data_IF_855572911745
#
_entry.id   IF_855572911745
#
_cell.length_a   1.000
_cell.length_b   1.000
_cell.length_c   1.000
_cell.angle_alpha   90.00
_cell.angle_beta   90.00
_cell.angle_gamma   90.00
#
_symmetry.space_group_name_H-M   'P 1'
#
loop_
_entity.id
_entity.type
_entity.pdbx_description
1 polymer ?
#
# COMPACT_ATOMS: atom_id res chain seq x y z
N UNK A 1 -30.04 7.15 20.53
CA UNK A 1 -28.69 6.01 20.34
C UNK A 1 -28.03 5.54 19.14
N UNK A 2 -27.45 6.35 18.40
CA UNK A 2 -26.63 5.45 17.31
C UNK A 2 -24.85 5.65 17.22
N UNK A 3 -24.09 5.38 18.37
CA UNK A 3 -22.98 5.11 18.49
C UNK A 3 -22.83 3.22 18.05
N UNK A 4 -23.43 2.49 18.16
CA UNK A 4 -23.40 0.71 17.97
C UNK A 4 -23.28 0.45 16.75
N UNK A 5 -23.81 1.28 15.54
CA UNK A 5 -24.06 0.95 14.35
C UNK A 5 -22.49 1.33 13.66
N UNK A 6 -22.41 2.90 14.06
CA UNK A 6 -21.37 3.52 13.02
C UNK A 6 -19.52 2.47 13.31
N UNK A 7 -19.97 1.65 14.40
CA UNK A 7 -18.21 0.89 15.22
C UNK A 7 -18.60 0.06 14.52
N UNK A 8 -19.62 -0.96 14.37
CA UNK A 8 -19.56 -2.19 13.16
C UNK A 8 -19.28 -1.96 12.29
N UNK A 9 -19.95 -0.99 11.74
CA UNK A 9 -19.61 -0.58 10.18
C UNK A 9 -18.20 -0.67 10.00
N UNK A 10 -17.58 0.46 10.61
CA UNK A 10 -16.24 0.56 10.62
C UNK A 10 -15.15 -0.69 10.79
N UNK A 11 -15.69 -1.68 11.72
CA UNK A 11 -15.00 -2.99 12.00
C UNK A 11 -14.53 -3.76 10.52
N UNK A 12 -16.35 -4.00 10.19
CA UNK A 12 -16.50 -4.82 8.95
C UNK A 12 -15.72 -4.07 7.85
N UNK A 13 -15.35 -2.95 7.53
CA UNK A 13 -14.49 -2.23 6.40
C UNK A 13 -12.70 -2.41 6.84
N UNK A 14 -12.30 -2.44 8.22
CA UNK A 14 -11.06 -2.95 8.57
C UNK A 14 -10.90 -3.91 8.52
N UNK A 15 -11.80 -5.39 8.79
CA UNK A 15 -11.81 -6.18 8.80
C UNK A 15 -11.38 -6.86 7.32
N UNK A 16 -12.02 -5.98 6.36
CA UNK A 16 -12.13 -6.84 4.75
C UNK A 16 -10.65 -6.28 4.14
N UNK A 17 -10.57 -4.91 4.59
CA UNK A 17 -9.02 -4.50 4.35
C UNK A 17 -7.95 -5.03 4.79
N UNK A 18 -7.93 -5.51 5.92
CA UNK A 18 -7.07 -6.35 6.51
C UNK A 18 -6.43 -7.56 5.72
N UNK A 19 -7.48 -7.90 5.72
CA UNK A 19 -7.78 -9.80 4.73
C UNK A 19 -7.38 -9.42 3.46
N UNK A 20 -7.23 -8.49 2.40
CA UNK A 20 -6.82 -8.59 1.75
C UNK A 20 -5.52 -7.84 1.38
N UNK A 21 -5.17 -7.26 2.30
CA UNK A 21 -3.45 -6.88 2.61
C UNK A 21 -2.57 -7.94 2.87
N UNK A 22 -3.69 -8.28 3.70
CA UNK A 22 -2.41 -9.89 4.85
C UNK A 22 -2.45 -11.16 3.40
N UNK A 23 -3.55 -11.22 2.84
CA UNK A 23 -3.99 -12.36 1.42
C UNK A 23 -3.30 -12.15 0.18
N UNK A 24 -2.76 -10.76 -0.23
CA UNK A 24 -2.02 -9.95 -1.33
C UNK A 24 -0.88 -11.29 -1.60
N UNK A 25 -0.72 -11.47 -2.54
CA UNK A 25 0.60 -11.91 -2.79
C UNK A 25 0.71 -11.26 -4.22
N UNK A 26 2.27 -10.51 -4.45
CA UNK A 26 2.71 -9.88 -5.71
C UNK A 26 2.72 -10.91 -6.61
N UNK A 27 2.11 -11.03 -8.07
CA UNK A 27 2.52 -11.84 -9.19
C UNK A 27 3.12 -11.07 -10.07
N UNK A 28 4.28 -11.62 -10.81
CA UNK A 28 5.18 -11.09 -11.97
C UNK A 28 3.82 -11.33 -13.25
N UNK A 29 3.43 -10.20 -13.70
CA UNK A 29 2.42 -10.29 -14.94
C UNK A 29 2.96 -9.56 -16.28
N UNK A 30 2.83 -9.64 -17.51
CA UNK A 30 3.79 -9.27 -18.69
C UNK A 30 5.29 -8.99 -18.22
N UNK A 31 5.91 -9.69 -17.29
CA UNK A 31 7.43 -8.86 -17.04
C UNK A 31 7.51 -7.92 -16.33
N UNK A 32 6.67 -7.34 -15.52
CA UNK A 32 6.42 -6.62 -13.95
C UNK A 32 5.40 -6.97 -13.00
N UNK A 33 6.29 -6.64 -11.74
CA UNK A 33 5.13 -6.75 -10.69
C UNK A 33 4.37 -5.24 -10.86
N UNK A 34 2.58 -6.10 -10.61
CA UNK A 34 2.02 -4.60 -10.73
C UNK A 34 1.05 -4.43 -9.47
N UNK A 35 0.64 -3.16 -9.24
CA UNK A 35 -0.58 -3.05 -8.22
C UNK A 35 -1.45 -3.47 -8.65
N UNK A 36 -2.49 -4.24 -7.74
CA UNK A 36 -3.21 -5.36 -7.29
C UNK A 36 -4.22 -4.39 -7.81
N UNK A 37 -5.39 -5.39 -8.83
CA UNK A 37 -6.82 -5.12 -9.09
C UNK A 37 -7.58 -4.75 -7.86
N UNK A 38 -7.69 -4.13 -7.58
CA UNK A 38 -8.82 -4.18 -6.46
C UNK A 38 -9.76 -4.39 -6.71
N UNK A 39 -11.31 -5.26 -5.78
CA UNK A 39 -11.89 -5.78 -5.70
C UNK A 39 -12.74 -4.48 -5.11
N UNK A 40 -14.31 -4.59 -5.62
CA UNK A 40 -15.25 -3.26 -4.98
C UNK A 40 -14.99 -3.10 -3.73
N UNK A 41 -15.60 -4.00 -3.14
CA UNK A 41 -15.16 -4.03 -1.65
C UNK A 41 -14.02 -3.57 -0.79
N UNK A 42 -13.20 -4.07 -1.43
CA UNK A 42 -11.65 -3.20 -0.72
C UNK A 42 -11.99 -1.68 -1.21
N UNK A 43 -12.32 -1.32 -2.53
CA UNK A 43 -12.53 -0.18 -2.97
C UNK A 43 -13.12 0.73 -1.85
N UNK A 44 -14.42 0.59 -1.76
CA UNK A 44 -15.00 0.52 -0.57
C UNK A 44 -15.04 0.83 0.73
N UNK A 45 -14.05 0.27 1.18
CA UNK A 45 -13.24 0.06 2.50
C UNK A 45 -12.13 0.90 2.66
N UNK A 46 -11.46 1.29 1.59
CA UNK A 46 -10.63 2.09 1.48
C UNK A 46 -11.32 3.32 1.58
N UNK A 47 -12.30 3.62 1.16
CA UNK A 47 -13.14 5.31 1.18
C UNK A 47 -13.28 5.63 2.26
N UNK A 48 -14.50 4.54 2.90
CA UNK A 48 -14.86 4.94 3.96
C UNK A 48 -13.99 5.00 5.41
N UNK A 49 -12.97 3.62 5.43
CA UNK A 49 -12.09 4.34 6.30
C UNK A 49 -11.25 5.69 6.47
N UNK A 50 -10.99 5.75 5.19
CA UNK A 50 -10.07 7.20 4.96
C UNK A 50 -10.94 8.13 5.18
N UNK A 51 -12.10 8.34 4.42
CA UNK A 51 -12.86 9.28 5.50
C UNK A 51 -13.28 9.63 6.41
N UNK A 52 -12.97 8.87 7.56
CA UNK A 52 -13.05 7.86 9.07
C UNK A 52 -11.55 8.36 9.23
N UNK A 53 -10.68 8.86 9.09
CA UNK A 53 -9.16 8.69 8.92
C UNK A 53 -8.44 8.13 9.72
N UNK A 54 -9.37 6.72 9.71
CA UNK A 54 -8.75 5.21 10.30
C UNK A 54 -7.14 4.80 9.80
N UNK A 55 -6.25 4.37 10.96
CA UNK A 55 -5.15 4.00 10.71
C UNK A 55 -5.24 3.27 9.97
N UNK A 56 -5.92 2.18 10.12
CA UNK A 56 -5.61 1.12 9.33
C UNK A 56 -5.85 1.05 7.27
N UNK A 57 -5.54 1.95 6.83
CA UNK A 57 -5.62 2.66 5.55
C UNK A 57 -4.46 3.14 5.39
N UNK A 58 -3.38 3.52 6.39
CA UNK A 58 -1.76 3.89 6.08
C UNK A 58 -1.33 2.01 6.14
N UNK A 59 -1.74 1.67 7.45
CA UNK A 59 -1.12 0.31 7.74
C UNK A 59 -1.15 -0.78 6.07
N UNK A 60 -2.89 -0.72 5.87
CA UNK A 60 -2.52 -2.16 4.94
C UNK A 60 -2.30 -1.58 3.36
N UNK A 61 -2.34 -0.32 2.74
CA UNK A 61 -1.87 0.16 2.04
C UNK A 61 -0.39 0.26 2.06
N UNK A 62 0.38 0.62 3.04
CA UNK A 62 1.76 0.49 3.27
C UNK A 62 2.34 -1.10 3.09
N UNK A 63 1.57 -2.20 3.65
CA UNK A 63 1.93 -3.64 3.68
C UNK A 63 1.75 -3.83 2.09
N UNK A 64 0.56 -3.20 1.21
CA UNK A 64 0.52 -3.90 -0.23
C UNK A 64 1.56 -3.36 -0.83
N UNK A 65 2.29 -2.10 -0.62
CA UNK A 65 3.51 -1.65 -1.33
C UNK A 65 4.52 -2.31 -0.90
N UNK A 66 5.17 -2.28 0.31
CA UNK A 66 6.17 -3.11 0.86
C UNK A 66 6.44 -4.53 -0.15
N UNK A 67 5.45 -5.65 -0.10
CA UNK A 67 5.40 -6.65 -0.62
C UNK A 67 5.87 -6.40 -2.08
N UNK A 68 4.57 -5.76 -2.68
CA UNK A 68 5.76 -5.60 -3.70
C UNK A 68 6.77 -5.44 -4.44
N UNK A 69 7.49 -4.32 -3.23
CA UNK A 69 8.98 -4.02 -3.03
C UNK A 69 10.27 -5.08 -2.92
N UNK A 70 9.23 -5.36 -1.83
CA UNK A 70 10.17 -7.01 -1.82
C UNK A 70 10.15 -7.82 -2.64
N UNK A 71 9.01 -8.35 -3.62
CA UNK A 71 8.72 -8.82 -4.84
C UNK A 71 9.90 -8.02 -6.04
N UNK A 72 9.97 -7.23 -6.11
CA UNK A 72 11.06 -6.59 -7.01
C UNK A 72 12.48 -7.15 -6.85
N UNK A 73 13.19 -6.95 -5.21
CA UNK A 73 14.26 -7.39 -5.02
C UNK A 73 14.16 -8.57 -5.06
N UNK A 74 13.67 -9.59 -5.48
CA UNK A 74 13.73 -10.97 -5.40
C UNK A 74 14.22 -11.66 -7.00
N UNK A 75 12.76 -10.73 -7.60
CA UNK A 75 12.48 -11.50 -9.38
C UNK A 75 13.57 -10.94 -10.20
N UNK A 76 13.60 -9.40 -10.29
CA UNK A 76 14.67 -8.66 -11.18
C UNK A 76 15.22 -7.53 -10.61
N UNK A 77 14.84 -6.79 -9.68
CA UNK A 77 16.02 -5.30 -9.22
C UNK A 77 14.86 -4.26 -9.43
N UNK A 78 13.50 -4.70 -10.55
CA UNK A 78 13.37 -3.22 -10.93
C UNK A 78 12.66 -2.19 -9.99
N UNK A 79 12.58 -0.90 -10.78
CA UNK A 79 12.04 -0.18 -9.89
C UNK A 79 10.35 0.34 -10.70
N UNK A 80 9.29 0.70 -10.19
CA UNK A 80 7.96 0.74 -10.11
C UNK A 80 7.61 2.03 -10.88
N UNK A 81 7.87 1.30 -12.37
CA UNK A 81 7.17 2.33 -13.48
C UNK A 81 5.44 2.22 -13.22
N UNK A 82 4.74 3.27 -12.35
CA UNK A 82 4.02 3.90 -12.10
C UNK A 82 2.45 3.97 -13.48
N UNK A 83 3.33 4.34 -14.53
CA UNK A 83 2.43 4.54 -15.71
C UNK A 83 2.76 3.63 -16.96
N UNK A 84 3.84 2.58 -17.16
CA UNK A 84 3.76 1.54 -17.66
C UNK A 84 2.00 0.73 -18.35
N UNK A 85 1.12 1.09 -17.28
CA UNK A 85 -0.23 0.78 -17.75
C UNK A 85 -0.83 1.80 -18.04
N UNK A 86 -1.88 1.93 -18.84
CA UNK A 86 -2.01 3.57 -18.92
C UNK A 86 -3.17 3.71 -18.46
N UNK A 87 -3.23 4.41 -17.05
CA UNK A 87 -3.85 4.67 -15.97
C UNK A 87 -3.04 6.12 -15.37
N UNK A 88 -4.00 6.86 -15.50
CA UNK A 88 -3.86 8.37 -14.89
C UNK A 88 -3.85 8.27 -13.26
N UNK A 89 -3.20 9.17 -12.82
CA UNK A 89 -2.86 9.66 -11.44
C UNK A 89 -4.14 10.48 -10.62
N UNK A 90 -5.13 10.57 -11.21
CA UNK A 90 -6.61 10.32 -10.38
C UNK A 90 -7.05 9.51 -9.31
N UNK A 91 -7.27 9.73 -8.56
CA UNK A 91 -7.46 9.17 -6.87
C UNK A 91 -8.52 7.99 -7.31
N UNK A 92 -8.53 8.43 -8.39
CA UNK A 92 -10.07 6.66 -8.56
C UNK A 92 -9.39 5.96 -9.78
N UNK A 93 -7.75 5.71 -9.92
CA UNK A 93 -7.31 4.76 -10.46
C UNK A 93 -6.07 3.81 -9.94
N UNK A 94 -5.65 4.80 -9.21
CA UNK A 94 -4.56 3.93 -8.08
C UNK A 94 -4.51 4.41 -6.43
N UNK A 95 -5.80 3.65 -6.22
CA UNK A 95 -5.99 4.14 -4.81
C UNK A 95 -4.84 3.65 -4.03
N UNK A 96 -4.62 2.82 -4.02
CA UNK A 96 -3.44 1.86 -2.87
C UNK A 96 -2.06 2.68 -2.90
N UNK A 97 -1.68 3.42 -4.16
CA UNK A 97 -0.53 3.82 -3.56
C UNK A 97 -1.14 5.77 -3.34
N UNK A 98 -1.88 6.53 -3.83
CA UNK A 98 -2.51 7.43 -3.64
C UNK A 98 -2.60 7.58 -1.97
N UNK A 99 -3.17 6.30 -1.56
CA UNK A 99 -3.35 6.44 0.32
C UNK A 99 -2.20 5.95 0.73
N UNK A 100 -1.46 5.39 0.57
CA UNK A 100 0.03 5.24 1.27
C UNK A 100 1.16 6.39 1.32
N UNK A 101 0.88 7.19 -0.11
CA UNK A 101 1.47 8.39 -0.32
C UNK A 101 1.17 9.37 0.89
N UNK A 102 0.02 9.59 0.64
CA UNK A 102 -0.81 11.03 1.47
C UNK A 102 -0.96 10.82 2.62
N UNK A 103 -0.22 10.09 3.69
CA UNK A 103 0.03 10.07 4.86
C UNK A 103 1.23 10.95 5.39
N UNK A 104 1.82 10.54 3.98
CA UNK A 104 3.14 11.81 4.27
C UNK A 104 2.69 13.09 3.85
N UNK A 105 2.91 13.82 4.76
CA UNK A 105 2.66 15.42 4.68
C UNK A 105 3.14 16.47 3.91
N UNK A 106 3.95 15.39 3.21
CA UNK A 106 5.41 16.34 2.41
C UNK A 106 5.42 15.75 0.86
N UNK A 107 4.59 14.81 0.68
CA UNK A 107 4.63 14.25 -0.86
C UNK A 107 2.99 15.06 -1.35
N UNK A 108 3.82 16.07 -2.31
CA UNK A 108 2.73 16.23 -3.04
C UNK A 108 2.01 16.33 -4.20
N UNK A 109 0.63 15.15 -4.18
CA UNK A 109 0.27 14.03 -4.97
C UNK A 109 0.00 14.88 -6.21
N UNK A 110 -0.25 16.20 -6.61
CA UNK A 110 -0.44 17.06 -7.74
C UNK A 110 0.86 17.38 -8.18
N UNK A 111 1.84 16.72 -8.00
CA UNK A 111 3.18 16.65 -8.98
C UNK A 111 3.95 15.29 -8.29
N UNK A 112 3.24 14.31 -8.50
CA UNK A 112 3.55 13.08 -8.45
C UNK A 112 4.26 12.95 -9.81
N UNK A 113 5.50 12.29 -9.52
CA UNK A 113 6.39 12.11 -10.41
C UNK A 113 6.00 11.06 -11.54
N UNK A 114 6.33 10.84 -12.59
CA UNK A 114 5.97 9.63 -13.99
C UNK A 114 6.51 8.66 -13.25
N UNK A 115 7.55 8.59 -12.55
CA UNK A 115 7.99 7.39 -12.16
C UNK A 115 8.46 7.61 -10.95
N UNK A 116 8.11 6.80 -9.63
CA UNK A 116 8.45 6.74 -8.17
C UNK A 116 9.46 5.30 -8.44
N UNK A 117 10.64 5.17 -7.42
CA UNK A 117 11.43 3.69 -7.26
C UNK A 117 10.63 3.34 -6.31
N UNK A 118 10.36 1.65 -6.72
CA UNK A 118 9.88 0.84 -5.44
C UNK A 118 10.62 1.22 -3.93
N UNK A 119 11.88 1.80 -4.62
CA UNK A 119 12.90 1.70 -3.01
C UNK A 119 12.12 3.23 -2.65
N UNK A 120 11.91 4.45 -3.04
CA UNK A 120 12.12 5.60 -2.49
C UNK A 120 10.38 5.21 -1.74
N UNK A 121 9.45 4.13 -1.86
CA UNK A 121 8.34 3.92 -1.62
C UNK A 121 8.50 3.29 -0.31
N UNK A 122 9.71 2.46 0.01
CA UNK A 122 9.92 1.94 0.70
C UNK A 122 10.61 2.61 1.90
N UNK A 123 11.81 3.64 1.34
CA UNK A 123 12.38 4.22 2.90
C UNK A 123 11.61 5.51 3.14
N UNK A 124 10.44 5.96 2.24
CA UNK A 124 9.27 6.85 2.91
C UNK A 124 8.56 5.62 4.09
N UNK A 125 8.31 4.39 3.60
CA UNK A 125 7.33 3.85 4.49
C UNK A 125 8.04 3.18 6.06
N UNK A 126 9.10 2.89 5.54
CA UNK A 126 9.83 2.28 6.51
C UNK A 126 10.12 3.74 8.20
N UNK A 127 10.58 4.89 7.39
CA UNK A 127 10.82 5.90 8.39
C UNK A 127 9.03 6.01 8.92
N UNK A 128 8.09 6.11 8.70
CA UNK A 128 6.87 6.13 9.11
C UNK A 128 5.98 4.88 9.81
N UNK A 129 6.58 3.36 9.24
CA UNK A 129 6.35 2.14 9.36
C UNK A 129 6.78 1.47 11.10
N UNK A 130 8.10 2.04 10.93
CA UNK A 130 9.13 1.72 12.32
C UNK A 130 8.16 2.44 13.47
N UNK A 131 7.09 3.41 13.20
CA UNK A 131 5.77 3.94 14.19
C UNK A 131 5.11 2.89 14.37
N UNK A 132 4.58 1.97 13.04
CA UNK A 132 3.01 0.71 12.98
C UNK A 132 3.91 -0.24 13.99
N UNK A 133 3.07 -0.58 15.18
CA UNK A 133 3.21 -1.58 15.56
C UNK A 133 2.29 -3.11 15.02
N UNK A 134 2.31 -3.34 13.73
CA UNK A 134 1.90 -5.12 13.11
C UNK A 134 2.31 -5.73 12.28
N UNK A 135 2.62 -6.68 13.12
CA UNK A 135 3.21 -7.43 12.93
C UNK A 135 3.48 -8.22 11.81
N UNK A 136 2.45 -7.99 10.88
CA UNK A 136 2.52 -8.69 8.94
C UNK A 136 3.35 -7.45 8.32
N UNK A 137 3.79 -6.19 8.75
CA UNK A 137 4.09 -5.12 8.25
C UNK A 137 6.10 -5.43 8.96
N UNK A 138 6.08 -5.60 10.11
CA UNK A 138 7.13 -5.85 10.70
C UNK A 138 7.74 -6.92 10.00
N UNK A 139 7.45 -7.77 9.56
CA UNK A 139 8.03 -9.03 8.94
C UNK A 139 8.40 -8.73 7.83
N UNK A 140 7.20 -8.47 6.71
CA UNK A 140 7.98 -7.67 5.22
C UNK A 140 9.19 -7.25 5.63
N UNK A 141 9.36 -5.75 6.49
CA UNK A 141 10.79 -4.80 6.04
C UNK A 141 11.99 -6.22 6.58
N UNK A 142 11.66 -6.96 7.46
CA UNK A 142 13.14 -7.63 8.07
C UNK A 142 13.30 -8.04 7.07
N UNK A 143 11.94 -9.07 6.22
CA UNK A 143 12.73 -9.33 4.84
C UNK A 143 13.20 -8.85 3.80
N UNK A 144 13.03 -7.23 3.55
CA UNK A 144 13.36 -6.88 2.59
C UNK A 144 14.40 -6.03 3.32
N UNK A 145 15.22 -5.91 4.63
CA UNK A 145 16.01 -5.40 4.91
C UNK A 145 17.42 -6.67 5.03
N UNK A 146 16.98 -7.70 5.12
CA UNK A 146 17.52 -9.20 4.90
C UNK A 146 18.02 -9.10 3.27
N UNK A 147 17.12 -9.12 2.66
CA UNK A 147 17.29 -9.00 1.05
C UNK A 147 18.60 -7.69 0.72
N UNK A 148 18.39 -6.61 1.47
CA UNK A 148 19.38 -5.31 1.21
C UNK A 148 20.91 -5.44 1.65
N UNK A 149 21.14 -6.55 2.45
CA UNK A 149 22.07 -6.87 3.41
C UNK A 149 23.34 -8.07 2.53
N UNK A 150 22.23 -8.92 1.76
CA UNK A 150 22.66 -9.95 0.92
C UNK A 150 23.58 -9.15 -0.51
N UNK A 151 23.00 -8.13 -0.51
CA UNK A 151 23.97 -7.19 -1.88
C UNK A 151 24.85 -6.44 -1.83
#
# INVERSE_FOLDING_TARGET
MYYGQESKCLLKHKENLKEFAIGYEPRLEEHSIILPKLPLSVRKSLRILYDHNCNEVKIYTALIVLKIYLAHLKCCNQAYEIRKTPYSTSRSKNLILYYALKYDNDYNLDSMPEYIPSSFIYDHIKAGVLQINEPNVIDVVEKIDKALNLK
#
